data_IF_592638694087
#
_entry.id   IF_592638694087
#
_cell.length_a   1.000
_cell.length_b   1.000
_cell.length_c   1.000
_cell.angle_alpha   90.00
_cell.angle_beta   90.00
_cell.angle_gamma   90.00
#
_symmetry.space_group_name_H-M   'P 1'
#
loop_
_entity.id
_entity.type
_entity.pdbx_description
1 polymer ?
#
# COMPACT_ATOMS: atom_id res chain seq x y z
N UNK A 1 -20.76 -44.19 6.02
CA UNK A 1 -19.47 -43.47 6.63
C UNK A 1 -18.08 -43.69 6.15
N UNK A 2 -17.75 -44.69 5.32
CA UNK A 2 -16.58 -45.02 4.49
C UNK A 2 -16.80 -43.93 3.82
N UNK A 3 -18.00 -44.01 2.34
CA UNK A 3 -17.71 -42.74 1.58
C UNK A 3 -16.72 -41.61 2.42
N UNK A 4 -17.26 -40.98 3.15
CA UNK A 4 -17.18 -39.60 4.03
C UNK A 4 -16.12 -39.49 4.43
N UNK A 5 -15.39 -40.66 4.92
CA UNK A 5 -13.71 -40.70 4.77
C UNK A 5 -12.86 -40.31 3.68
N UNK A 6 -13.47 -41.02 2.70
CA UNK A 6 -12.53 -41.07 1.35
C UNK A 6 -12.62 -39.35 1.27
N UNK A 7 -14.10 -38.96 0.99
CA UNK A 7 -13.87 -37.21 0.67
C UNK A 7 -13.10 -36.50 1.51
N UNK A 8 -12.99 -36.82 3.08
CA UNK A 8 -12.22 -36.31 3.96
C UNK A 8 -10.38 -36.53 3.70
N UNK A 9 -10.09 -37.92 4.01
CA UNK A 9 -8.88 -37.83 3.13
C UNK A 9 -8.20 -37.13 1.97
N UNK A 10 -9.32 -37.30 1.16
CA UNK A 10 -8.63 -36.52 -0.36
C UNK A 10 -8.98 -34.88 -0.41
N UNK A 11 -9.70 -34.71 0.65
CA UNK A 11 -9.65 -32.86 0.85
C UNK A 11 -8.30 -32.48 1.54
N UNK A 12 -8.30 -33.45 2.70
CA UNK A 12 -6.86 -33.50 3.90
C UNK A 12 -5.28 -33.38 2.34
N UNK A 13 -5.32 -34.57 1.60
CA UNK A 13 -4.48 -34.57 0.66
C UNK A 13 -4.40 -33.27 -0.17
N UNK A 14 -5.19 -32.75 -0.62
CA UNK A 14 -5.20 -31.67 -1.62
C UNK A 14 -4.54 -30.37 -0.80
N UNK A 15 -4.74 -30.49 0.38
CA UNK A 15 -4.64 -29.27 1.49
C UNK A 15 -3.19 -29.38 1.53
N UNK A 16 -2.75 -30.56 1.86
CA UNK A 16 -1.34 -30.85 2.23
C UNK A 16 -0.44 -30.27 0.96
N UNK A 17 -0.87 -30.91 -0.13
CA UNK A 17 -0.61 -30.79 -1.19
C UNK A 17 -0.55 -29.25 -1.60
N UNK A 18 -1.12 -28.42 -1.17
CA UNK A 18 -1.18 -27.06 -2.00
C UNK A 18 -0.33 -26.05 -1.17
N UNK A 19 0.22 -26.37 0.26
CA UNK A 19 1.22 -25.73 1.69
C UNK A 19 2.17 -26.77 1.10
N UNK A 20 2.46 -28.00 0.65
CA UNK A 20 3.88 -28.29 -0.03
C UNK A 20 4.27 -27.41 -1.07
N UNK A 21 3.22 -27.39 -2.56
CA UNK A 21 3.30 -26.85 -3.40
C UNK A 21 3.83 -24.91 -3.46
N UNK A 22 3.20 -24.29 -2.28
CA UNK A 22 3.62 -23.15 -2.17
C UNK A 22 4.67 -23.04 -1.29
N UNK A 23 5.25 -24.14 -0.42
CA UNK A 23 6.38 -23.66 0.62
C UNK A 23 6.80 -24.54 -0.81
N UNK A 24 7.50 -25.15 -1.89
CA UNK A 24 8.26 -25.29 -2.78
C UNK A 24 8.81 -24.34 -3.33
N UNK A 25 7.77 -23.23 -4.34
CA UNK A 25 7.78 -21.92 -4.86
C UNK A 25 8.47 -21.03 -4.12
N UNK A 26 8.49 -20.94 -2.69
CA UNK A 26 8.84 -19.99 -1.86
C UNK A 26 10.72 -20.19 -1.57
N UNK A 27 10.69 -22.28 -1.58
CA UNK A 27 11.96 -22.39 -1.13
C UNK A 27 12.81 -22.13 -2.53
N UNK A 28 12.51 -21.97 -3.94
CA UNK A 28 12.85 -22.05 -4.78
C UNK A 28 12.86 -20.82 -5.76
N UNK A 29 12.19 -19.45 -4.58
CA UNK A 29 12.09 -18.13 -4.83
C UNK A 29 13.75 -18.02 -4.49
N UNK A 30 14.52 -17.32 -5.46
CA UNK A 30 16.05 -16.49 -5.46
C UNK A 30 16.32 -15.73 -4.15
N UNK A 31 15.60 -15.06 -4.16
CA UNK A 31 14.80 -14.42 -2.81
C UNK A 31 14.96 -14.95 -1.44
N UNK A 32 14.33 -15.94 -1.06
CA UNK A 32 14.38 -16.64 0.60
C UNK A 32 15.90 -17.50 0.19
N UNK A 33 16.51 -17.74 -0.61
CA UNK A 33 17.70 -18.72 -0.75
C UNK A 33 18.81 -17.68 -0.42
N UNK A 34 18.58 -16.50 -1.03
CA UNK A 34 19.39 -15.63 -0.68
C UNK A 34 19.72 -14.73 0.83
N UNK A 35 17.84 -14.48 1.24
CA UNK A 35 17.81 -14.31 2.59
C UNK A 35 18.49 -14.70 3.46
N UNK A 36 18.38 -16.22 3.14
CA UNK A 36 18.50 -17.29 4.24
C UNK A 36 19.95 -17.64 4.07
N UNK A 37 21.28 -17.63 3.27
CA UNK A 37 22.07 -18.27 3.36
C UNK A 37 23.50 -16.47 3.72
N UNK A 38 22.45 -15.15 3.70
CA UNK A 38 22.74 -14.19 4.28
C UNK A 38 23.07 -14.21 5.70
N UNK A 39 21.24 -14.85 6.32
CA UNK A 39 21.12 -14.38 7.25
C UNK A 39 21.75 -15.84 8.16
N UNK A 40 22.18 -17.22 7.16
CA UNK A 40 22.82 -17.86 8.67
C UNK A 40 24.45 -18.34 8.01
N UNK A 41 24.50 -17.94 7.45
CA UNK A 41 25.94 -17.55 6.93
C UNK A 41 27.09 -16.78 7.18
N UNK A 42 26.39 -15.62 7.89
CA UNK A 42 27.55 -14.33 8.28
C UNK A 42 26.76 -13.93 9.75
N UNK A 43 28.03 -13.49 10.34
CA UNK A 43 27.49 -13.30 11.72
C UNK A 43 26.70 -11.65 11.87
N UNK A 44 25.44 -12.43 12.43
CA UNK A 44 24.03 -11.84 12.67
C UNK A 44 24.24 -10.45 13.29
N UNK A 45 24.87 -10.05 14.20
CA UNK A 45 25.62 -8.72 14.67
C UNK A 45 25.81 -7.87 13.39
N UNK A 46 26.77 -8.22 12.53
CA UNK A 46 27.75 -7.25 11.12
C UNK A 46 25.78 -7.22 10.17
N UNK A 47 25.40 -8.17 10.66
CA UNK A 47 24.32 -8.26 9.45
C UNK A 47 23.42 -7.17 9.36
N UNK A 48 22.61 -7.16 11.43
CA UNK A 48 22.16 -6.26 11.91
C UNK A 48 22.65 -4.66 11.52
N UNK A 49 24.38 -4.60 12.08
CA UNK A 49 24.42 -3.44 11.73
C UNK A 49 24.36 -2.78 10.44
N UNK A 50 24.85 -3.63 9.19
CA UNK A 50 24.27 -3.03 8.26
C UNK A 50 22.77 -2.48 7.56
N UNK A 51 22.03 -3.37 8.13
CA UNK A 51 20.63 -3.39 7.74
C UNK A 51 20.05 -1.96 8.51
N UNK A 52 20.70 -1.58 9.82
CA UNK A 52 20.69 -0.35 10.68
C UNK A 52 20.71 0.64 9.60
N UNK A 53 22.12 0.45 9.35
CA UNK A 53 22.90 1.81 8.56
C UNK A 53 21.99 2.10 7.09
N UNK A 54 21.45 0.82 6.32
CA UNK A 54 20.66 1.03 5.21
C UNK A 54 19.25 1.35 5.17
N UNK A 55 18.71 1.00 6.50
CA UNK A 55 17.39 1.31 7.01
C UNK A 55 17.03 2.61 7.07
N UNK A 56 18.18 3.20 8.43
CA UNK A 56 17.98 4.51 9.00
C UNK A 56 16.69 4.25 9.80
N UNK A 57 15.73 5.04 9.98
CA UNK A 57 14.58 5.59 10.17
C UNK A 57 13.39 4.51 10.73
N UNK A 58 13.62 3.38 9.07
CA UNK A 58 13.01 2.37 9.23
C UNK A 58 12.94 0.94 9.34
N UNK A 59 14.26 1.32 10.36
CA UNK A 59 14.79 -0.14 10.66
C UNK A 59 14.22 -0.79 12.43
N UNK A 60 13.55 -1.88 12.01
CA UNK A 60 12.27 -2.57 12.90
C UNK A 60 13.32 -3.00 14.07
N UNK A 61 14.21 -3.67 13.81
CA UNK A 61 15.00 -5.09 14.72
C UNK A 61 14.70 -6.16 14.48
N UNK A 62 13.71 -6.35 13.43
CA UNK A 62 13.66 -7.45 12.97
C UNK A 62 14.01 -8.10 11.60
N UNK A 63 15.32 -8.50 11.96
CA UNK A 63 16.31 -8.96 10.68
C UNK A 63 15.76 -9.57 9.60
N UNK A 64 14.82 -10.29 9.72
CA UNK A 64 13.85 -11.00 8.47
C UNK A 64 13.11 -9.80 8.13
N UNK A 65 12.92 -9.07 8.91
CA UNK A 65 11.33 -7.79 7.88
C UNK A 65 12.64 -7.17 7.75
N UNK A 66 13.78 -6.90 8.13
CA UNK A 66 14.66 -5.61 7.71
C UNK A 66 15.89 -5.89 6.01
N UNK A 67 15.93 -7.34 6.28
CA UNK A 67 16.37 -7.67 5.29
C UNK A 67 15.42 -7.57 4.15
N UNK A 68 14.13 -7.80 3.63
CA UNK A 68 13.25 -7.68 2.87
C UNK A 68 13.09 -5.92 2.84
N UNK A 69 12.88 -5.37 3.43
CA UNK A 69 12.90 -4.12 3.42
C UNK A 69 13.94 -3.25 2.86
N UNK A 70 15.28 -3.76 3.49
CA UNK A 70 16.77 -3.31 2.73
C UNK A 70 16.65 -3.66 1.24
N UNK A 71 16.67 -5.15 0.74
CA UNK A 71 16.26 -5.19 -0.24
C UNK A 71 15.57 -4.53 -1.34
N UNK A 72 14.35 -4.74 -0.89
CA UNK A 72 12.85 -3.49 -1.49
C UNK A 72 13.94 -2.16 -1.69
N UNK A 73 14.27 -1.48 -0.91
CA UNK A 73 14.80 -0.33 -1.17
C UNK A 73 15.67 -0.03 -1.86
N UNK A 74 16.70 -0.85 -2.10
CA UNK A 74 17.65 -1.14 -2.91
C UNK A 74 17.55 -1.13 -4.44
N UNK A 75 16.64 -1.79 -4.40
CA UNK A 75 15.76 -2.40 -6.25
C UNK A 75 15.34 -0.93 -6.31
N UNK A 76 14.55 -0.31 -5.16
CA UNK A 76 13.75 0.92 -6.05
C UNK A 76 14.31 2.00 -6.48
N UNK A 77 15.84 1.86 -5.61
CA UNK A 77 16.86 3.36 -5.66
C UNK A 77 17.27 3.09 -7.12
N UNK A 78 17.55 1.90 -7.81
CA UNK A 78 18.07 1.23 -9.09
C UNK A 78 16.69 1.67 -9.70
N UNK A 79 15.96 1.49 -9.88
CA UNK A 79 14.81 1.48 -10.65
C UNK A 79 14.47 3.11 -11.23
N UNK A 80 14.62 3.98 -9.79
CA UNK A 80 14.64 5.47 -9.76
C UNK A 80 15.80 5.97 -10.55
N UNK A 81 16.94 5.44 -10.40
CA UNK A 81 18.11 5.96 -11.41
C UNK A 81 17.89 6.07 -12.74
N UNK A 82 16.74 4.96 -13.55
CA UNK A 82 15.96 4.99 -14.96
C UNK A 82 15.11 5.26 -15.08
N UNK A 83 14.05 6.29 -13.93
CA UNK A 83 12.79 6.65 -14.10
C UNK A 83 13.29 7.99 -14.18
N UNK A 84 12.11 8.83 -15.08
CA UNK A 84 11.85 10.03 -15.05
C UNK A 84 11.59 10.26 -13.88
N UNK A 85 12.08 11.80 -13.16
CA UNK A 85 12.24 12.51 -12.44
C UNK A 85 10.90 13.11 -11.40
N UNK A 86 9.68 12.50 -12.37
CA UNK A 86 8.30 12.97 -11.71
C UNK A 86 7.73 11.70 -12.09
N UNK A 87 8.27 10.59 -12.09
CA UNK A 87 7.91 9.19 -11.77
C UNK A 87 8.38 8.52 -10.45
N UNK A 88 9.83 9.17 -10.15
CA UNK A 88 10.39 8.28 -8.73
C UNK A 88 9.65 8.40 -7.45
N UNK A 89 8.47 9.39 -7.35
CA UNK A 89 7.78 9.41 -6.06
C UNK A 89 6.74 8.21 -6.04
N UNK A 90 6.86 7.14 -7.01
CA UNK A 90 6.00 5.85 -7.12
C UNK A 90 7.12 4.98 -6.85
N UNK A 91 8.34 4.81 -6.55
CA UNK A 91 9.44 3.74 -6.48
C UNK A 91 9.80 4.22 -4.97
N UNK A 92 8.82 4.45 -3.79
CA UNK A 92 9.51 4.66 -2.82
C UNK A 92 9.29 3.27 -1.59
N UNK A 93 10.21 2.70 -1.27
CA UNK A 93 9.79 2.12 0.07
C UNK A 93 9.27 3.15 1.17
N UNK A 94 7.96 2.17 1.86
CA UNK A 94 7.24 2.59 2.25
C UNK A 94 6.88 1.78 3.48
N UNK A 95 7.39 1.93 4.27
CA UNK A 95 6.88 0.71 5.66
C UNK A 95 5.70 0.49 6.13
N UNK A 96 5.53 -0.45 6.48
CA UNK A 96 3.57 -0.43 6.93
C UNK A 96 3.28 0.40 8.19
N UNK A 97 4.14 0.91 8.60
CA UNK A 97 3.55 2.33 9.34
C UNK A 97 3.22 3.21 9.10
N UNK A 98 4.39 3.81 8.56
CA UNK A 98 4.30 5.06 7.25
C UNK A 98 3.16 4.57 6.60
N UNK A 99 2.93 3.43 5.95
CA UNK A 99 2.06 3.44 5.04
C UNK A 99 0.37 3.33 5.80
N UNK A 100 -0.04 2.94 7.19
CA UNK A 100 -1.29 3.37 8.09
C UNK A 100 -1.32 4.66 8.03
N UNK A 101 -0.05 5.31 8.68
CA UNK A 101 -0.22 6.90 8.69
C UNK A 101 -0.29 7.83 7.62
N UNK A 102 -0.30 7.48 6.10
CA UNK A 102 -0.62 7.62 4.89
C UNK A 102 -1.82 7.12 4.82
N UNK A 103 -2.72 6.43 5.12
CA UNK A 103 -3.67 5.94 5.34
C UNK A 103 -4.91 6.79 5.79
N UNK A 104 -4.23 6.77 7.28
CA UNK A 104 -4.92 7.73 8.16
C UNK A 104 -5.22 9.09 7.91
N UNK A 105 -4.42 9.79 7.30
CA UNK A 105 -3.99 11.47 6.80
C UNK A 105 -4.95 11.14 5.70
N UNK A 106 -5.10 9.83 4.74
CA UNK A 106 -5.69 10.40 3.38
C UNK A 106 -7.33 10.38 4.06
N UNK A 107 -7.64 9.46 4.95
CA UNK A 107 -8.95 9.42 5.48
C UNK A 107 -8.85 11.00 6.11
N UNK A 108 -8.72 11.10 7.04
CA UNK A 108 -8.45 12.60 7.25
C UNK A 108 -8.98 14.11 6.11
N UNK A 109 -8.01 13.88 4.88
CA UNK A 109 -8.08 14.48 3.94
C UNK A 109 -9.53 14.74 3.19
N UNK A 110 -9.83 13.38 3.23
CA UNK A 110 -11.37 12.98 2.27
C UNK A 110 -12.16 13.35 3.28
N UNK A 111 -12.33 13.96 5.08
CA UNK A 111 -13.22 14.78 5.30
C UNK A 111 -13.30 16.02 4.98
N UNK A 112 -12.68 16.55 4.65
CA UNK A 112 -12.08 17.84 4.34
C UNK A 112 -12.87 18.28 3.37
N UNK A 113 -13.11 17.61 2.66
CA UNK A 113 -14.09 18.31 1.19
C UNK A 113 -15.16 19.49 1.70
N UNK A 114 -14.78 20.71 0.93
CA UNK A 114 -15.34 21.39 1.28
C UNK A 114 -16.15 22.19 -0.24
N UNK A 115 -17.19 22.65 -0.05
CA UNK A 115 -17.76 23.37 -1.07
C UNK A 115 -18.31 24.57 -0.59
N UNK A 116 -18.52 25.66 -1.55
CA UNK A 116 -19.14 26.95 -1.39
C UNK A 116 -19.63 26.85 -3.00
N UNK A 117 -20.76 27.83 -2.92
CA UNK A 117 -21.27 29.01 -3.79
C UNK A 117 -20.21 30.28 -3.96
N UNK A 118 -19.68 30.32 -5.31
CA UNK A 118 -18.96 31.72 -4.97
C UNK A 118 -19.00 32.70 -6.49
N UNK A 119 -20.52 32.45 -6.84
CA UNK A 119 -20.95 33.28 -7.79
C UNK A 119 -22.35 32.76 -8.36
N UNK A 120 -23.36 33.96 -8.63
CA UNK A 120 -24.94 33.16 -8.70
C UNK A 120 -25.01 31.87 -9.14
N UNK A 121 -24.51 31.62 -10.56
CA UNK A 121 -24.19 30.44 -11.30
C UNK A 121 -23.02 29.37 -11.33
N UNK A 122 -21.77 29.56 -10.16
CA UNK A 122 -20.97 28.65 -10.08
C UNK A 122 -20.87 27.90 -8.54
N UNK A 123 -20.95 26.89 -8.07
CA UNK A 123 -20.38 26.15 -7.33
C UNK A 123 -19.03 25.52 -7.06
N UNK A 124 -18.12 26.07 -6.36
CA UNK A 124 -16.91 25.39 -6.19
C UNK A 124 -16.58 24.24 -4.92
N UNK A 125 -16.02 23.06 -5.31
CA UNK A 125 -16.33 21.95 -4.67
C UNK A 125 -13.94 21.63 -4.38
N UNK A 126 -13.72 21.53 -3.61
CA UNK A 126 -11.94 21.22 -3.39
C UNK A 126 -12.40 19.48 -2.66
N UNK A 127 -11.86 19.13 -3.32
CA UNK A 127 -11.34 17.63 -2.96
C UNK A 127 -9.56 17.54 -2.52
N UNK A 128 -9.11 17.06 -1.54
CA UNK A 128 -7.84 16.80 -1.44
C UNK A 128 -7.77 15.38 -1.15
N UNK A 129 -8.14 14.40 -0.89
CA UNK A 129 -8.25 12.97 -1.47
C UNK A 129 -9.53 12.21 -1.50
N UNK A 130 -9.32 11.25 -2.26
CA UNK A 130 -10.05 10.19 -2.80
C UNK A 130 -9.91 8.61 -1.70
N UNK A 131 -10.70 8.34 -1.04
CA UNK A 131 -10.83 7.12 0.54
C UNK A 131 -11.95 6.03 0.14
N UNK A 132 -12.29 5.57 -0.21
CA UNK A 132 -12.73 4.35 -0.20
C UNK A 132 -14.38 4.61 0.36
N UNK A 133 -14.61 4.59 1.19
CA UNK A 133 -15.96 5.55 2.68
C UNK A 133 -15.99 6.47 2.61
N UNK A 134 -15.45 7.53 2.49
CA UNK A 134 -15.49 8.72 2.91
C UNK A 134 -15.69 9.66 1.58
N UNK A 135 -15.05 9.62 0.93
CA UNK A 135 -14.82 10.66 -0.21
C UNK A 135 -16.81 10.82 -0.64
N UNK A 136 -17.39 9.91 -0.50
CA UNK A 136 -18.78 9.87 -1.43
C UNK A 136 -19.70 9.95 -0.43
N UNK A 137 -19.39 9.93 1.32
CA UNK A 137 -20.22 10.35 2.02
C UNK A 137 -20.19 12.16 2.21
N UNK A 138 -18.68 12.68 2.48
CA UNK A 138 -18.55 13.79 2.35
C UNK A 138 -18.77 14.59 1.46
N UNK A 139 -18.72 14.14 -0.37
CA UNK A 139 -19.19 15.05 -1.71
C UNK A 139 -20.94 14.42 -1.40
N UNK A 140 -21.60 13.74 -0.66
CA UNK A 140 -23.31 13.65 -0.41
C UNK A 140 -23.99 15.06 -0.02
N UNK A 141 -23.22 15.64 0.86
CA UNK A 141 -23.12 16.71 2.03
C UNK A 141 -23.49 18.04 0.91
N UNK A 142 -23.11 17.91 -0.05
CA UNK A 142 -23.08 19.38 -0.96
C UNK A 142 -23.83 18.68 -2.31
N UNK A 143 -24.00 17.59 -3.04
CA UNK A 143 -25.12 17.59 -3.65
C UNK A 143 -26.06 18.52 -3.77
N UNK A 144 -27.41 18.72 -2.38
CA UNK A 144 -28.28 19.36 -2.73
C UNK A 144 -28.25 20.88 -3.28
N UNK A 145 -27.02 21.27 -2.41
CA UNK A 145 -26.31 22.39 -2.70
C UNK A 145 -26.30 22.80 -4.33
N UNK A 146 -25.35 21.89 -4.50
CA UNK A 146 -24.56 21.98 -6.32
C UNK A 146 -25.77 22.06 -7.11
N UNK A 147 -26.99 21.33 -7.17
CA UNK A 147 -27.57 21.00 -8.14
C UNK A 147 -28.58 22.32 -8.63
N UNK A 148 -28.50 23.39 -7.80
CA UNK A 148 -28.90 24.63 -7.76
C UNK A 148 -28.03 25.91 -8.72
N UNK A 149 -26.66 25.31 -8.93
CA UNK A 149 -25.63 26.00 -9.85
C UNK A 149 -25.65 25.39 -11.49
N UNK A 150 -25.54 25.88 -12.27
CA UNK A 150 -25.51 25.72 -13.36
C UNK A 150 -24.06 24.94 -13.53
N UNK A 151 -23.01 26.00 -13.19
CA UNK A 151 -21.64 24.88 -13.58
C UNK A 151 -21.07 24.85 -12.27
N UNK A 152 -19.94 23.85 -12.00
CA UNK A 152 -19.93 23.45 -10.64
C UNK A 152 -18.19 23.15 -10.98
N UNK A 153 -17.13 23.95 -10.64
CA UNK A 153 -15.86 23.96 -10.60
C UNK A 153 -15.39 22.74 -9.42
N UNK A 154 -14.78 21.67 -9.81
CA UNK A 154 -13.86 20.72 -9.16
C UNK A 154 -12.29 21.00 -9.27
N UNK A 155 -12.20 21.37 -8.22
CA UNK A 155 -10.50 21.74 -7.93
C UNK A 155 -10.02 20.54 -6.70
N UNK A 156 -8.90 19.92 -7.64
CA UNK A 156 -8.09 19.12 -7.37
C UNK A 156 -6.54 18.93 -7.30
N UNK A 157 -6.26 20.27 -6.92
CA UNK A 157 -4.92 21.46 -6.43
C UNK A 157 -4.69 20.32 -5.54
N UNK A 158 -3.55 19.95 -5.21
CA UNK A 158 -3.01 19.09 -3.94
C UNK A 158 -3.59 17.87 -3.77
N UNK A 159 -4.28 17.22 -4.77
CA UNK A 159 -4.89 16.02 -4.41
C UNK A 159 -3.75 15.09 -3.93
N UNK A 160 -4.21 14.35 -3.08
CA UNK A 160 -3.17 13.44 -2.87
C UNK A 160 -3.03 11.79 -3.61
N UNK A 161 -4.62 11.79 -4.25
CA UNK A 161 -4.81 10.97 -5.01
C UNK A 161 -5.86 9.79 -4.53
N UNK A 162 -5.98 8.41 -4.56
CA UNK A 162 -6.60 7.53 -3.96
C UNK A 162 -7.22 6.46 -4.55
N UNK A 163 -7.69 5.66 -3.85
CA UNK A 163 -8.35 4.89 -4.65
C UNK A 163 -9.68 4.94 -5.94
N UNK A 164 -9.39 4.63 -7.01
CA UNK A 164 -10.83 4.76 -7.71
C UNK A 164 -12.06 4.54 -7.39
N UNK A 165 -12.50 3.54 -6.45
CA UNK A 165 -13.52 2.60 -6.06
C UNK A 165 -14.11 3.73 -4.98
N UNK A 166 -13.37 4.44 -4.54
CA UNK A 166 -13.82 5.62 -3.75
C UNK A 166 -15.06 6.60 -4.04
N UNK A 167 -15.12 6.51 -4.99
CA UNK A 167 -16.40 7.25 -5.73
C UNK A 167 -17.53 6.11 -6.26
N UNK A 168 -17.87 4.95 -6.02
CA UNK A 168 -18.40 4.02 -6.38
C UNK A 168 -19.33 4.45 -5.00
#
# INVERSE_FOLDING_TARGET
MQVLKIILSLVLGLLIAAIISESIELWNSGMWQIKNNILNKYEQEKVRELLKKGLGETYTGNIKNDFDNFFITIVMEEINKKEAEHLRRYNAFISREEMSKNNELGLQQAREIYGKPVQDNIYYIHIKSFHKKESNKSLKKYIPEMRDYENIIIDLKDNTGGSFDSLR
#
